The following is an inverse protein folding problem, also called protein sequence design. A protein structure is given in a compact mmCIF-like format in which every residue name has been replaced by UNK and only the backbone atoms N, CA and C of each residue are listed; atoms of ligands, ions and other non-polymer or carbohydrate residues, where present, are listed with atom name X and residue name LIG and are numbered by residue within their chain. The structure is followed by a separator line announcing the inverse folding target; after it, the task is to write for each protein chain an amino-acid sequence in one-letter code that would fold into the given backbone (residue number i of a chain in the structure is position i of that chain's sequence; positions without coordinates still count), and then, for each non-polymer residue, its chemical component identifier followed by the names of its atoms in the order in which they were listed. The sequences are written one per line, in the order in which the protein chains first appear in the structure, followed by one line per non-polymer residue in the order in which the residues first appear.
data_IF_486259926298
#
_entry.id   IF_486259926298
#
_cell.length_a   1.000
_cell.length_b   1.000
_cell.length_c   1.000
_cell.angle_alpha   90.00
_cell.angle_beta   90.00
_cell.angle_gamma   90.00
#
_symmetry.space_group_name_H-M   'P 1'
#
loop_
_entity.id
_entity.type
_entity.pdbx_description
1 polymer ?
#
# COMPACT_ATOMS: atom_id res chain seq x y z
N UNK A 1 2.79 1.90 -21.54
CA UNK A 1 2.85 2.69 -22.45
C UNK A 1 1.04 2.67 -22.04
N UNK A 2 0.65 3.67 -22.44
CA UNK A 2 -1.23 4.53 -22.33
C UNK A 2 -2.14 3.31 -23.05
N UNK A 3 -1.74 2.91 -24.26
CA UNK A 3 -2.19 2.80 -25.44
C UNK A 3 -3.32 1.16 -25.40
N UNK A 4 -2.59 0.42 -24.13
CA UNK A 4 -3.58 -0.62 -23.38
C UNK A 4 -4.87 -0.31 -22.61
N UNK A 5 -4.40 0.78 -21.77
CA UNK A 5 -5.83 1.41 -21.06
C UNK A 5 -6.19 2.97 -21.58
N UNK A 6 -5.58 3.27 -22.25
CA UNK A 6 -6.18 4.47 -22.84
C UNK A 6 -6.43 5.40 -21.91
N UNK A 7 -5.99 5.72 -20.84
CA UNK A 7 -6.30 7.02 -19.70
C UNK A 7 -6.11 8.24 -20.26
N UNK A 8 -7.47 8.96 -20.33
CA UNK A 8 -7.23 10.08 -20.33
C UNK A 8 -6.73 10.89 -19.39
N UNK A 9 -6.11 11.69 -18.65
CA UNK A 9 -6.28 12.60 -17.80
C UNK A 9 -7.56 12.68 -16.82
N UNK A 10 -8.48 12.55 -17.15
CA UNK A 10 -9.68 12.41 -16.28
C UNK A 10 -9.76 11.37 -15.47
N UNK A 11 -9.44 10.45 -16.56
CA UNK A 11 -9.44 9.05 -16.23
C UNK A 11 -8.72 8.48 -15.17
N UNK A 12 -7.31 9.06 -15.09
CA UNK A 12 -6.21 8.77 -14.73
C UNK A 12 -6.47 9.43 -13.04
N UNK A 13 -6.97 10.77 -13.12
CA UNK A 13 -7.83 11.23 -11.93
C UNK A 13 -8.89 10.79 -11.09
N UNK A 14 -9.93 10.54 -11.90
CA UNK A 14 -10.46 9.99 -11.12
C UNK A 14 -10.27 8.00 -10.41
N UNK A 15 -9.68 7.52 -11.09
CA UNK A 15 -9.23 6.18 -10.62
C UNK A 15 -7.69 6.32 -9.69
N UNK A 16 -6.92 7.16 -9.42
CA UNK A 16 -5.93 7.52 -8.62
C UNK A 16 -6.68 7.49 -7.04
N UNK A 17 -6.21 6.36 -6.53
CA UNK A 17 -6.83 6.61 -5.17
C UNK A 17 -6.29 7.54 -4.12
N UNK A 18 -5.06 7.51 -4.19
CA UNK A 18 -4.24 8.61 -3.41
C UNK A 18 -4.97 10.32 -3.98
N UNK A 19 -5.72 10.16 -4.50
CA UNK A 19 -6.74 11.74 -5.23
C UNK A 19 -7.90 11.73 -4.37
N UNK A 20 -8.28 10.42 -3.74
CA UNK A 20 -9.73 10.29 -3.58
C UNK A 20 -9.61 9.75 -1.94
N UNK A 21 -9.02 10.12 -0.66
CA UNK A 21 -8.51 9.20 0.48
C UNK A 21 -9.98 9.31 1.49
N UNK A 22 -10.37 9.16 2.28
CA UNK A 22 -11.99 9.10 2.68
C UNK A 22 -11.81 10.09 3.74
N UNK A 23 -12.52 10.77 4.27
CA UNK A 23 -12.94 11.53 5.47
C UNK A 23 -12.38 10.81 6.55
N UNK A 24 -12.97 9.58 6.63
CA UNK A 24 -12.83 8.53 7.79
C UNK A 24 -12.65 7.30 7.35
N UNK A 25 -11.65 6.75 7.57
CA UNK A 25 -10.66 5.45 7.18
C UNK A 25 -10.34 4.25 8.76
N UNK A 26 -10.73 2.91 8.06
CA UNK A 26 -9.85 2.31 9.17
C UNK A 26 -8.77 2.31 9.24
N UNK A 27 -7.85 1.87 10.49
CA UNK A 27 -6.32 1.33 10.51
C UNK A 27 -6.03 0.83 8.99
N UNK A 28 -5.02 1.03 8.50
CA UNK A 28 -3.96 0.64 6.98
C UNK A 28 -2.64 -0.11 7.40
N UNK A 29 -2.97 -1.34 6.78
CA UNK A 29 -1.64 -1.90 7.36
C UNK A 29 -1.04 -1.79 5.31
N UNK A 30 0.33 -0.77 5.37
CA UNK A 30 1.04 -0.69 3.87
C UNK A 30 2.33 -1.55 4.27
N UNK A 31 2.49 -2.41 3.06
CA UNK A 31 3.60 -3.44 2.86
C UNK A 31 4.20 -3.47 2.16
N UNK A 32 5.75 -2.94 1.48
CA UNK A 32 6.21 -3.15 0.16
C UNK A 32 7.60 -3.63 0.51
N UNK A 33 8.42 -4.45 -0.09
CA UNK A 33 9.73 -5.12 -0.79
C UNK A 33 11.03 -4.02 -0.91
N UNK A 34 11.35 -4.15 -0.46
CA UNK A 34 12.96 -2.96 -1.03
C UNK A 34 13.75 -3.58 -1.99
N UNK A 35 13.49 -4.94 -2.19
CA UNK A 35 13.74 -5.83 -4.07
C UNK A 35 12.35 -5.43 -4.95
N UNK A 36 11.70 -4.03 -4.85
CA UNK A 36 10.64 -4.09 -5.74
C UNK A 36 11.60 -2.29 -6.22
N UNK A 37 10.42 -2.55 -7.59
CA UNK A 37 10.76 -1.05 -8.45
C UNK A 37 10.50 0.35 -7.46
N UNK A 38 11.50 0.98 -7.70
CA UNK A 38 11.73 2.13 -6.69
C UNK A 38 10.12 3.21 -6.65
N UNK A 39 9.12 2.98 -7.84
CA UNK A 39 8.69 3.50 -8.27
C UNK A 39 7.12 2.97 -6.80
N UNK A 40 6.78 1.60 -6.96
CA UNK A 40 6.43 1.11 -6.12
C UNK A 40 6.59 1.88 -4.79
N UNK A 41 8.20 1.05 -4.24
CA UNK A 41 8.38 1.72 -2.67
C UNK A 41 7.83 3.25 -2.60
N UNK A 42 7.75 4.41 -3.80
CA UNK A 42 7.71 5.61 -3.73
C UNK A 42 6.22 5.54 -3.47
N UNK A 43 5.13 5.32 -4.37
CA UNK A 43 3.73 5.12 -4.12
C UNK A 43 3.48 4.60 -2.68
N UNK A 44 3.72 3.58 -2.33
CA UNK A 44 3.26 3.01 -1.30
C UNK A 44 4.07 4.06 0.20
N UNK A 45 5.18 4.51 0.24
CA UNK A 45 5.31 5.44 1.19
C UNK A 45 4.23 6.93 0.61
N UNK A 46 4.41 7.11 0.29
CA UNK A 46 3.35 8.39 -0.54
C UNK A 46 1.37 8.38 -0.23
N UNK A 47 1.22 6.95 -0.69
CA UNK A 47 -0.34 6.94 0.17
C UNK A 47 0.04 6.40 1.52
N UNK A 48 1.09 6.18 2.14
CA UNK A 48 0.41 6.25 3.74
C UNK A 48 0.84 7.62 4.62
N UNK A 49 1.64 8.26 3.72
CA UNK A 49 2.14 9.71 3.85
C UNK A 49 0.70 10.37 4.17
N UNK A 50 -0.36 9.98 3.02
CA UNK A 50 -1.42 10.90 2.67
C UNK A 50 -2.31 10.56 3.47
N UNK A 51 -2.83 8.96 3.83
CA UNK A 51 -3.16 8.27 4.99
C UNK A 51 -3.09 8.90 6.23
N UNK A 52 -1.84 9.33 6.33
CA UNK A 52 -1.70 10.13 8.02
C UNK A 52 -1.90 11.19 7.71
N UNK A 53 -1.60 12.23 6.70
CA UNK A 53 -2.51 13.49 6.92
C UNK A 53 -3.67 13.51 7.08
N UNK A 54 -4.40 13.16 6.36
CA UNK A 54 -5.58 12.71 6.62
C UNK A 54 -6.71 12.27 8.19
N UNK A 55 -5.45 12.34 8.95
CA UNK A 55 -5.76 11.66 10.13
C UNK A 55 -6.06 10.62 10.32
N UNK A 56 -5.87 9.40 9.81
CA UNK A 56 -5.90 8.13 10.10
C UNK A 56 -4.78 7.27 10.63
N UNK A 57 -5.00 6.01 10.84
CA UNK A 57 -3.88 5.25 11.54
C UNK A 57 -3.27 4.52 9.87
N UNK A 58 -1.82 4.23 10.13
CA UNK A 58 -1.44 3.46 8.95
C UNK A 58 -0.13 2.78 9.88
N UNK A 59 0.03 1.85 9.63
CA UNK A 59 1.52 1.10 10.10
C UNK A 59 2.25 0.05 8.59
N UNK A 60 3.06 0.87 8.54
CA UNK A 60 4.01 0.71 6.88
C UNK A 60 5.12 -0.89 7.57
N UNK A 61 5.48 -1.94 6.66
CA UNK A 61 6.36 -2.94 6.92
C UNK A 61 7.17 -2.78 5.81
N UNK A 62 8.20 -2.67 5.93
CA UNK A 62 9.36 -2.57 4.81
C UNK A 62 10.14 -4.02 4.85
N UNK A 63 9.80 -4.96 4.25
CA UNK A 63 10.19 -6.19 3.65
C UNK A 63 11.54 -6.53 2.85
N UNK A 64 13.15 -6.71 3.87
CA UNK A 64 14.20 -6.97 3.14
C UNK A 64 14.13 -7.81 1.98
N UNK A 65 14.76 -7.50 0.94
CA UNK A 65 15.23 -8.74 -0.26
C UNK A 65 14.11 -9.04 -0.83
N UNK A 66 13.02 -8.62 -0.58
CA UNK A 66 11.71 -9.20 -1.31
C UNK A 66 11.34 -8.30 -2.77
N UNK A 67 10.90 -8.81 -3.60
CA UNK A 67 10.56 -8.54 -4.94
C UNK A 67 8.98 -8.61 -4.78
N UNK A 68 8.18 -7.73 -5.47
CA UNK A 68 6.59 -7.40 -5.42
C UNK A 68 6.07 -8.90 -5.65
N UNK A 69 6.46 -9.74 -5.85
CA UNK A 69 5.81 -11.36 -5.99
C UNK A 69 5.76 -12.23 -4.97
N UNK A 70 6.97 -11.36 -3.98
CA UNK A 70 7.69 -12.55 -2.88
C UNK A 70 6.92 -12.00 -1.58
N UNK A 71 6.48 -10.74 -1.66
CA UNK A 71 6.03 -9.85 -0.59
C UNK A 71 4.72 -10.36 -0.04
N UNK A 72 3.54 -10.80 -1.44
CA UNK A 72 2.23 -11.37 -1.35
C UNK A 72 2.15 -12.38 -0.24
N UNK A 73 3.47 -13.48 -0.25
CA UNK A 73 3.56 -14.63 0.52
C UNK A 73 3.71 -14.22 1.51
N UNK A 74 4.88 -13.10 1.89
CA UNK A 74 5.16 -12.94 3.54
C UNK A 74 4.22 -12.03 4.14
N UNK A 75 3.44 -11.59 3.33
CA UNK A 75 1.97 -11.23 4.14
C UNK A 75 1.09 -12.33 4.91
N UNK A 76 1.16 -13.16 4.18
CA UNK A 76 0.80 -14.98 5.19
C UNK A 76 1.50 -15.46 5.46
N UNK A 77 2.61 -15.74 6.09
CA UNK A 77 3.54 -15.77 7.18
C UNK A 77 3.44 -15.73 8.02
N UNK A 78 2.92 -16.51 8.92
CA UNK A 78 2.60 -16.50 10.51
C UNK A 78 3.40 -15.75 11.31
N UNK A 79 5.07 -15.73 10.63
CA UNK A 79 6.23 -15.63 11.70
C UNK A 79 6.27 -13.87 11.08
N UNK A 80 5.86 -13.50 9.58
CA UNK A 80 6.48 -11.98 9.76
C UNK A 80 5.27 -10.82 10.31
N UNK A 81 5.84 -10.05 11.10
CA UNK A 81 5.28 -9.02 11.56
C UNK A 81 3.51 -7.77 11.23
N UNK A 82 3.94 -8.32 9.66
CA UNK A 82 3.31 -7.57 8.81
C UNK A 82 1.74 -8.81 9.08
N UNK A 83 1.81 -9.23 8.67
CA UNK A 83 1.03 -10.75 8.88
C UNK A 83 0.04 -10.67 10.50
N UNK A 84 0.82 -10.74 11.83
CA UNK A 84 0.07 -9.95 12.88
C UNK A 84 -0.35 -8.70 13.29
N UNK A 85 0.17 -7.80 12.02
CA UNK A 85 -0.87 -6.31 12.13
C UNK A 85 -2.19 -6.50 11.63
N UNK A 86 -2.05 -7.59 10.26
CA UNK A 86 -3.41 -7.41 9.59
C UNK A 86 -4.41 -7.88 10.58
N UNK A 87 -3.95 -9.47 11.31
CA UNK A 87 -5.18 -10.12 12.59
C UNK A 87 -5.36 -8.87 12.88
N UNK A 88 -4.62 -8.42 14.06
CA UNK A 88 -5.02 -7.09 14.82
C UNK A 88 -6.08 -6.26 14.51
N UNK A 89 -6.04 -5.65 12.71
CA UNK A 89 -6.78 -4.82 12.26
C UNK A 89 -7.92 -5.13 11.97
N UNK A 90 -7.92 -6.51 11.51
CA UNK A 90 -9.36 -7.25 11.75
C UNK A 90 -9.86 -8.11 12.55
N UNK A 91 -9.51 -8.05 14.23
CA UNK A 91 -10.01 -8.06 15.05
C UNK A 91 -9.88 -9.53 15.21
N UNK A 92 -9.12 -10.50 15.02
CA UNK A 92 -8.72 -11.81 15.25
C UNK A 92 -7.07 -11.46 15.85
#
# INVERSE_FOLDING_TARGET
RNTYLDLTEKAAARNSSIRHVPSYGPPLTMAWGTGELDEFQRQSRAFAAAWEAAGHSVDTFILKDLNHFQVAREMFNPEQPVFRNILKNIGV
#
